data_IF_665265207376
#
_entry.id   IF_665265207376
#
_cell.length_a   1.000
_cell.length_b   1.000
_cell.length_c   1.000
_cell.angle_alpha   90.00
_cell.angle_beta   90.00
_cell.angle_gamma   90.00
#
_symmetry.space_group_name_H-M   'P 1'
#
loop_
_entity.id
_entity.type
_entity.pdbx_description
1 polymer ?
#
# COMPACT_ATOMS: atom_id res chain seq x y z
N UNK A 1 -11.28 8.34 -2.83
CA UNK A 1 -10.93 7.19 -3.66
C UNK A 1 -9.96 7.60 -4.99
N UNK A 2 -8.04 6.42 -5.13
CA UNK A 2 -7.32 6.70 -5.72
C UNK A 2 -8.29 6.41 -7.39
N UNK A 3 -7.75 7.42 -8.37
CA UNK A 3 -8.00 7.35 -9.77
C UNK A 3 -6.34 7.17 -10.26
N UNK A 4 -6.36 6.19 -10.62
CA UNK A 4 -5.12 5.89 -11.83
C UNK A 4 -5.53 6.53 -13.25
N UNK A 5 -4.12 7.21 -13.39
CA UNK A 5 -4.06 7.66 -15.01
C UNK A 5 -4.78 6.53 -16.01
N UNK A 6 -4.59 7.08 -17.26
CA UNK A 6 -5.20 6.18 -18.62
C UNK A 6 -3.07 5.85 -18.61
N UNK A 7 -3.17 4.90 -19.43
CA UNK A 7 -2.08 4.00 -20.12
C UNK A 7 -1.24 4.94 -20.98
N UNK A 8 -2.64 5.47 -21.75
CA UNK A 8 -1.90 6.34 -22.67
C UNK A 8 -0.87 7.51 -22.28
N UNK A 9 -1.56 7.99 -21.55
CA UNK A 9 -1.57 9.66 -20.47
C UNK A 9 -0.20 9.27 -19.44
N UNK A 10 -0.10 8.38 -19.24
CA UNK A 10 1.02 7.89 -18.54
C UNK A 10 2.58 8.10 -18.91
N UNK A 11 3.05 9.02 -18.96
CA UNK A 11 4.32 9.12 -19.80
C UNK A 11 5.77 8.80 -19.03
N UNK A 12 5.62 8.72 -17.46
CA UNK A 12 6.29 8.02 -16.57
C UNK A 12 7.69 7.09 -16.94
N UNK A 13 8.40 7.16 -16.35
CA UNK A 13 9.63 5.73 -16.28
C UNK A 13 8.96 5.44 -14.83
N UNK A 14 9.44 4.05 -14.91
CA UNK A 14 9.42 3.27 -13.74
C UNK A 14 10.49 2.87 -13.45
N UNK A 15 10.73 2.90 -12.03
CA UNK A 15 11.84 2.50 -10.88
C UNK A 15 11.71 1.03 -10.85
N UNK A 16 12.53 -0.15 -10.77
CA UNK A 16 12.50 -1.34 -10.55
C UNK A 16 13.37 -1.32 -9.51
N UNK A 17 13.55 -1.86 -7.91
CA UNK A 17 14.19 -1.81 -6.45
C UNK A 17 14.79 -3.50 -6.28
N UNK A 18 15.61 -3.54 -5.94
CA UNK A 18 15.19 -4.94 -4.93
C UNK A 18 14.74 -4.42 -3.34
N UNK A 19 13.93 -5.10 -2.69
CA UNK A 19 13.81 -4.67 -1.63
C UNK A 19 14.04 -6.09 -0.57
N UNK A 20 15.13 -5.95 0.63
CA UNK A 20 15.51 -6.69 1.36
C UNK A 20 14.51 -6.87 2.39
N UNK A 21 13.50 -7.96 2.64
CA UNK A 21 12.40 -8.30 3.21
C UNK A 21 13.06 -8.88 4.57
N UNK A 22 14.10 -9.39 4.96
CA UNK A 22 14.86 -9.82 5.64
C UNK A 22 15.23 -9.39 6.59
N UNK A 23 15.43 -7.58 6.54
CA UNK A 23 16.12 -6.38 7.10
C UNK A 23 14.62 -6.13 7.77
N UNK A 24 13.47 -6.05 6.45
CA UNK A 24 11.97 -5.29 7.20
C UNK A 24 11.28 -6.15 6.38
N UNK A 25 10.58 -6.98 7.23
CA UNK A 25 9.53 -7.75 6.57
C UNK A 25 8.34 -6.70 5.41
N UNK A 26 7.90 -6.84 4.48
CA UNK A 26 7.12 -5.87 4.05
C UNK A 26 5.70 -5.36 4.98
N UNK A 27 5.08 -6.37 5.99
CA UNK A 27 4.40 -6.09 6.99
C UNK A 27 4.46 -5.25 7.74
N UNK A 28 5.58 -5.39 8.17
CA UNK A 28 6.28 -4.31 9.30
C UNK A 28 6.32 -2.93 9.05
N UNK A 29 6.79 -3.10 7.45
CA UNK A 29 7.32 -1.53 6.59
C UNK A 29 5.97 -1.54 6.56
N UNK A 30 5.04 -1.71 5.56
CA UNK A 30 3.14 -1.15 5.93
C UNK A 30 2.99 -1.00 6.92
N UNK A 31 3.02 -1.61 8.41
CA UNK A 31 2.81 -0.49 9.19
C UNK A 31 3.35 0.72 9.63
N UNK A 32 4.67 0.89 9.60
CA UNK A 32 5.28 2.28 9.96
C UNK A 32 5.02 3.04 9.01
N UNK A 33 4.46 2.73 7.64
CA UNK A 33 3.90 3.79 6.45
C UNK A 33 2.60 4.31 6.84
N UNK A 34 1.74 3.80 7.93
CA UNK A 34 0.63 3.87 8.54
C UNK A 34 0.55 5.35 9.50
N UNK A 35 2.12 5.80 9.54
CA UNK A 35 1.69 6.90 10.21
C UNK A 35 1.58 8.07 9.30
N UNK A 36 0.73 9.26 9.66
CA UNK A 36 0.55 10.28 8.24
C UNK A 36 1.48 10.92 7.51
N UNK A 37 2.80 11.05 7.99
CA UNK A 37 3.83 11.08 7.15
C UNK A 37 4.03 11.39 6.27
N UNK A 38 3.97 9.83 5.92
CA UNK A 38 4.42 9.38 4.65
C UNK A 38 3.03 9.28 3.14
N UNK A 39 1.98 9.96 3.63
CA UNK A 39 0.82 9.87 2.13
C UNK A 39 0.34 8.59 1.89
N UNK A 40 0.53 7.96 2.67
CA UNK A 40 -0.09 6.31 2.45
C UNK A 40 -1.31 6.33 2.53
N UNK A 41 -1.99 5.98 1.96
CA UNK A 41 -3.61 5.45 1.66
C UNK A 41 -4.00 4.27 1.86
N UNK A 42 -3.52 3.50 1.20
CA UNK A 42 -4.34 2.09 1.11
C UNK A 42 -3.19 1.00 0.22
N UNK A 43 -3.40 -0.42 0.57
CA UNK A 43 -2.87 -1.74 -0.12
C UNK A 43 -4.08 -2.01 -0.79
N UNK A 44 -3.54 -2.73 -2.45
CA UNK A 44 -3.96 -3.06 -3.22
C UNK A 44 -3.37 -4.40 -3.42
N UNK A 45 -4.26 -5.41 -4.34
CA UNK A 45 -2.97 -6.71 -4.35
C UNK A 45 -4.09 -7.06 -6.08
N UNK A 46 -2.80 -7.43 -6.49
CA UNK A 46 -2.93 -8.15 -8.17
C UNK A 46 -2.83 -9.07 -8.55
N UNK A 47 -2.60 -9.87 -9.59
CA UNK A 47 -1.97 -10.99 -9.69
C UNK A 47 -0.39 -11.19 -10.52
N UNK A 48 0.52 -11.45 -10.12
CA UNK A 48 1.76 -11.21 -10.67
C UNK A 48 1.89 -11.86 -12.04
N UNK A 49 1.96 -11.18 -13.47
CA UNK A 49 1.85 -11.31 -14.85
C UNK A 49 3.32 -11.47 -15.14
N UNK A 50 4.27 -11.60 -14.21
CA UNK A 50 5.81 -11.97 -14.84
C UNK A 50 6.12 -13.45 -14.19
N UNK A 51 5.43 -14.06 -14.33
CA UNK A 51 5.35 -15.71 -14.40
C UNK A 51 5.88 -16.77 -15.27
N UNK A 52 5.64 -15.84 -16.49
CA UNK A 52 5.93 -16.27 -18.17
C UNK A 52 7.30 -15.85 -18.00
N UNK A 53 7.72 -15.09 -17.63
CA UNK A 53 9.44 -14.19 -18.27
C UNK A 53 10.27 -14.49 -17.69
N UNK A 54 11.08 -15.10 -18.89
CA UNK A 54 12.45 -15.77 -18.87
C UNK A 54 13.04 -14.91 -17.92
N UNK A 55 13.53 -15.07 -16.97
CA UNK A 55 14.67 -13.80 -16.03
C UNK A 55 15.58 -14.33 -16.84
N UNK A 56 16.44 -12.89 -17.89
CA UNK A 56 18.44 -13.25 -17.86
C UNK A 56 19.00 -13.97 -16.88
N UNK A 57 20.25 -15.11 -16.84
CA UNK A 57 21.13 -15.12 -16.06
C UNK A 57 21.95 -13.74 -15.21
N UNK A 58 21.96 -13.29 -14.50
CA UNK A 58 22.53 -12.76 -13.79
C UNK A 58 21.91 -11.18 -13.26
N UNK A 59 20.57 -11.66 -13.75
CA UNK A 59 19.08 -10.38 -13.55
C UNK A 59 18.51 -10.89 -12.69
N UNK A 60 18.87 -12.23 -11.62
CA UNK A 60 18.18 -13.07 -10.92
C UNK A 60 17.96 -11.88 -9.14
N UNK A 61 16.46 -11.75 -8.55
CA UNK A 61 16.13 -11.20 -7.59
C UNK A 61 17.13 -12.08 -6.47
N UNK A 62 17.63 -11.10 -5.90
CA UNK A 62 19.17 -12.00 -5.11
C UNK A 62 17.90 -12.20 -4.11
N UNK A 63 18.78 -13.71 -2.99
CA UNK A 63 17.83 -13.87 -2.09
C UNK A 63 17.15 -12.82 -0.70
N UNK A 64 16.04 -13.38 -0.27
CA UNK A 64 15.46 -12.03 0.64
C UNK A 64 15.50 -10.70 0.27
N UNK A 65 15.58 -11.04 -1.09
CA UNK A 65 14.30 -10.06 -1.89
C UNK A 65 13.63 -9.85 -2.32
N UNK A 66 12.55 -9.05 -2.34
CA UNK A 66 11.15 -8.54 -3.37
C UNK A 66 11.96 -7.58 -4.78
N UNK A 67 11.58 -8.31 -5.95
CA UNK A 67 11.52 -6.72 -6.70
C UNK A 67 10.44 -6.22 -6.48
N UNK A 68 10.70 -4.65 -6.66
CA UNK A 68 9.61 -3.43 -6.21
C UNK A 68 9.79 -2.66 -7.20
N UNK A 69 8.63 -2.43 -7.82
CA UNK A 69 8.16 -1.12 -9.38
C UNK A 69 7.99 -0.11 -8.07
N UNK A 70 8.52 0.93 -8.54
CA UNK A 70 7.78 1.87 -8.04
C UNK A 70 6.98 2.83 -9.78
N UNK A 71 6.13 3.56 -9.25
CA UNK A 71 5.56 4.41 -9.88
C UNK A 71 5.16 5.82 -9.78
N UNK A 72 5.86 6.82 -10.06
CA UNK A 72 5.85 7.81 -9.97
C UNK A 72 4.25 8.37 -10.68
N UNK A 73 3.68 9.41 -9.94
CA UNK A 73 2.81 9.69 -10.86
C UNK A 73 1.43 9.01 -11.27
N UNK A 74 1.11 7.64 -10.82
CA UNK A 74 0.35 6.73 -11.17
C UNK A 74 -0.92 7.20 -10.65
N UNK A 75 -1.35 8.16 -10.30
CA UNK A 75 -3.03 8.60 -9.99
C UNK A 75 -2.88 9.84 -10.18
N UNK A 76 -3.95 10.68 -9.87
CA UNK A 76 -4.50 11.99 -9.82
C UNK A 76 -3.78 12.55 -8.99
N UNK A 77 -3.62 13.93 -9.36
CA UNK A 77 -3.05 14.78 -8.31
C UNK A 77 -1.46 14.03 -7.19
N UNK A 78 -0.59 13.94 -8.82
CA UNK A 78 0.71 13.20 -8.30
C UNK A 78 0.66 12.14 -7.35
N UNK A 79 -0.48 11.28 -6.99
CA UNK A 79 -0.14 10.49 -6.17
C UNK A 79 0.70 8.90 -6.85
N UNK A 80 1.48 7.78 -6.27
CA UNK A 80 2.06 7.36 -6.68
C UNK A 80 2.03 6.02 -6.06
N UNK A 81 2.44 4.87 -6.62
CA UNK A 81 2.51 3.81 -5.76
C UNK A 81 3.77 2.63 -6.20
N UNK A 82 4.19 1.80 -5.07
CA UNK A 82 4.91 0.96 -5.15
C UNK A 82 4.32 -0.44 -4.92
N UNK A 83 4.70 -1.50 -5.79
CA UNK A 83 4.43 -3.03 -6.46
C UNK A 83 5.17 -3.97 -6.04
N UNK A 84 4.91 -4.19 -4.59
CA UNK A 84 6.20 -5.53 -4.28
C UNK A 84 5.85 -7.17 -4.92
N UNK A 85 6.86 -7.46 -5.68
CA UNK A 85 6.32 -8.96 -6.69
C UNK A 85 6.58 -9.94 -4.96
N UNK A 86 5.29 -10.51 -4.55
CA UNK A 86 5.71 -11.44 -3.44
C UNK A 86 5.16 -12.74 -3.81
N UNK A 87 6.22 -13.59 -3.71
CA UNK A 87 6.59 -14.81 -4.18
C UNK A 87 4.67 -15.68 -3.85
N UNK A 88 4.02 -16.99 -4.09
CA UNK A 88 2.85 -17.24 -3.98
C UNK A 88 3.07 -18.54 -2.72
N UNK A 89 4.45 -18.79 -2.23
CA UNK A 89 4.53 -19.31 -1.03
C UNK A 89 4.66 -18.91 -0.04
N UNK A 90 4.85 -17.36 0.10
CA UNK A 90 5.12 -16.40 1.34
C UNK A 90 3.58 -16.52 1.86
N UNK A 91 2.59 -15.71 1.30
CA UNK A 91 1.30 -15.72 1.71
C UNK A 91 0.79 -16.94 2.22
N UNK A 92 0.42 -17.22 3.45
CA UNK A 92 -0.41 -18.12 3.68
C UNK A 92 -2.05 -18.19 3.66
N UNK A 93 -2.40 -17.60 2.68
CA UNK A 93 -3.92 -17.69 2.15
C UNK A 93 -3.74 -19.03 1.23
N UNK A 94 -4.04 -19.87 1.86
CA UNK A 94 -5.03 -21.55 1.36
C UNK A 94 -5.53 -21.79 0.34
N UNK A 95 -5.92 -20.43 -0.91
CA UNK A 95 -6.62 -20.68 -1.83
C UNK A 95 -5.95 -20.62 -3.40
N UNK A 96 -4.63 -20.25 -3.64
CA UNK A 96 -3.98 -20.10 -4.57
C UNK A 96 -2.49 -19.65 -4.44
N UNK A 97 -1.71 -20.94 -3.76
CA UNK A 97 -0.32 -20.27 -3.51
C UNK A 97 0.37 -20.98 -4.59
N UNK A 98 -0.13 -21.53 -5.67
CA UNK A 98 0.34 -21.44 -7.42
C UNK A 98 0.79 -20.17 -7.70
N UNK A 99 0.07 -19.28 -7.56
CA UNK A 99 0.07 -17.62 -8.05
C UNK A 99 0.58 -16.49 -7.47
N UNK A 100 1.94 -16.13 -7.43
CA UNK A 100 2.63 -15.01 -7.20
C UNK A 100 1.90 -13.98 -7.19
N UNK A 101 1.39 -13.16 -5.80
CA UNK A 101 1.06 -11.49 -6.22
C UNK A 101 1.74 -10.20 -6.49
N UNK A 102 0.98 -9.13 -6.51
CA UNK A 102 1.70 -8.22 -6.48
C UNK A 102 1.17 -6.87 -5.06
N UNK A 103 1.73 -7.27 -4.75
CA UNK A 103 1.13 -6.07 -3.32
C UNK A 103 1.54 -4.59 -3.72
N UNK A 104 0.67 -3.71 -3.52
CA UNK A 104 0.56 -2.38 -4.22
C UNK A 104 0.26 -1.89 -2.73
N UNK A 105 1.31 -1.10 -2.43
CA UNK A 105 0.98 0.33 -1.54
C UNK A 105 1.00 1.39 -2.43
N UNK A 106 -0.27 2.65 -2.14
CA UNK A 106 -0.52 3.22 -2.66
C UNK A 106 -0.59 4.97 -1.99
N UNK A 107 0.08 5.47 -2.66
CA UNK A 107 0.65 6.90 -1.84
C UNK A 107 -0.57 8.42 -2.58
N UNK A 108 -1.03 9.38 -2.03
CA UNK A 108 -1.69 10.58 -2.40
C UNK A 108 -0.70 11.27 -2.92
N UNK A 109 0.62 11.24 -2.34
CA UNK A 109 2.03 12.47 -3.14
C UNK A 109 2.70 11.37 -3.62
N UNK A 110 3.91 11.81 -3.88
CA UNK A 110 5.05 11.50 -4.55
C UNK A 110 5.73 10.67 -3.18
N UNK A 111 6.84 9.78 -3.17
CA UNK A 111 7.28 9.08 -1.90
C UNK A 111 8.89 9.03 -2.33
N UNK A 112 9.55 9.64 -3.86
CA UNK A 112 10.24 9.10 -4.44
C UNK A 112 11.66 9.42 -3.00
N UNK A 113 11.54 10.57 -2.88
CA UNK A 113 12.89 11.13 -1.86
C UNK A 113 12.73 10.11 -0.29
N UNK A 114 11.59 9.36 -0.24
CA UNK A 114 11.88 8.79 1.02
C UNK A 114 12.40 7.46 0.79
N UNK A 115 12.20 6.77 -0.31
CA UNK A 115 12.34 5.58 -0.70
C UNK A 115 14.13 5.15 -0.84
N UNK A 116 14.56 6.36 -1.27
CA UNK A 116 16.09 6.91 -0.45
C UNK A 116 16.75 6.74 0.67
N UNK A 117 15.74 7.06 1.46
CA UNK A 117 16.08 7.22 2.82
C UNK A 117 15.80 6.18 3.66
N UNK A 118 14.86 5.06 3.47
CA UNK A 118 14.56 4.40 4.11
C UNK A 118 15.53 3.07 4.72
N UNK A 119 15.69 2.95 5.55
CA UNK A 119 16.92 2.07 6.14
C UNK A 119 16.27 1.69 7.61
N UNK A 120 16.72 0.36 7.20
CA UNK A 120 16.84 -1.02 8.56
C UNK A 120 17.79 -0.55 9.30
N UNK A 121 17.47 -0.57 10.64
CA UNK A 121 18.82 -0.42 11.84
C UNK A 121 19.25 -2.05 11.75
N UNK A 122 20.00 -2.92 11.30
CA UNK A 122 20.72 -4.02 11.66
C UNK A 122 20.84 -4.43 13.25
N UNK A 123 19.86 -5.22 13.36
CA UNK A 123 20.13 -5.84 15.37
C UNK A 123 21.94 -6.60 15.34
N UNK A 124 22.14 -6.39 16.15
CA UNK A 124 23.71 -6.96 16.32
C UNK A 124 23.57 -8.25 16.41
N UNK A 125 24.19 -8.90 15.31
CA UNK A 125 24.36 -10.62 15.44
C UNK A 125 25.69 -10.66 17.26
N UNK A 126 25.03 -11.79 17.56
CA UNK A 126 25.51 -12.26 18.84
C UNK A 126 27.09 -12.65 18.71
N UNK A 127 27.28 -12.46 17.41
CA UNK A 127 29.02 -12.65 17.17
C UNK A 127 29.38 -11.16 17.05
N UNK A 128 29.03 -10.24 16.93
CA UNK A 128 29.84 -8.79 17.33
C UNK A 128 30.39 -8.41 15.76
N UNK A 129 30.00 -9.28 14.77
CA UNK A 129 30.83 -8.37 13.70
C UNK A 129 30.03 -7.71 12.28
N UNK A 130 28.75 -7.20 12.91
CA UNK A 130 27.81 -6.08 12.44
C UNK A 130 28.29 -5.21 13.85
N UNK A 131 29.00 -3.77 12.50
CA UNK A 131 29.04 -2.41 13.09
C UNK A 131 27.42 -2.24 14.13
N UNK A 132 27.91 -1.70 15.44
CA UNK A 132 26.13 -1.55 15.94
C UNK A 132 25.45 -0.10 15.19
N UNK A 133 24.67 -0.18 14.88
CA UNK A 133 23.96 0.77 14.69
C UNK A 133 23.96 1.10 12.65
N UNK A 134 24.57 0.53 12.06
CA UNK A 134 24.35 1.28 10.90
C UNK A 134 23.13 0.55 9.85
N UNK A 135 22.75 1.92 9.61
CA UNK A 135 21.74 1.98 8.46
C UNK A 135 22.05 1.26 7.25
N UNK A 136 21.22 0.13 6.48
CA UNK A 136 20.99 -0.38 5.30
C UNK A 136 20.10 -0.16 5.04
N UNK A 137 20.05 0.34 3.78
CA UNK A 137 19.25 0.87 2.45
C UNK A 137 18.33 -0.29 2.49
N UNK A 138 16.88 0.26 2.31
CA UNK A 138 15.83 -1.00 2.29
C UNK A 138 15.63 -1.37 1.05
N UNK A 139 16.03 -0.34 0.02
CA UNK A 139 15.59 -0.60 -1.51
C UNK A 139 17.62 -0.10 -2.10
N UNK A 140 17.13 -0.92 -3.25
CA UNK A 140 18.47 -0.98 -4.19
C UNK A 140 18.00 -0.37 -5.80
N UNK A 141 18.18 0.18 -5.93
CA UNK A 141 17.56 0.66 -7.45
C UNK A 141 18.35 0.07 -8.21
N UNK A 142 17.86 -1.04 -9.34
CA UNK A 142 17.81 -2.26 -10.02
C UNK A 142 18.61 -1.61 -11.63
N UNK A 143 17.11 -1.01 -12.22
CA UNK A 143 16.79 -0.81 -13.29
C UNK A 143 15.92 0.36 -13.39
N UNK A 144 16.01 0.95 -14.63
CA UNK A 144 14.28 2.24 -15.25
C UNK A 144 13.79 1.47 -16.42
N UNK A 145 13.01 1.49 -16.09
CA UNK A 145 11.98 0.80 -17.30
C UNK A 145 11.10 2.04 -17.99
N UNK A 146 11.66 3.06 -19.20
CA UNK A 146 10.88 3.35 -19.80
C UNK A 146 9.91 3.39 -20.52
N UNK A 147 8.52 3.78 -20.97
CA UNK A 147 7.55 3.62 -21.73
C UNK A 147 7.89 3.58 -23.16
N UNK A 148 8.59 3.84 -23.66
CA UNK A 148 9.28 3.44 -24.97
C UNK A 148 8.75 4.80 -25.63
N UNK A 149 9.27 5.50 -27.10
CA UNK A 149 9.07 6.70 -27.40
C UNK A 149 7.90 6.51 -28.44
N UNK A 150 7.17 7.31 -28.40
CA UNK A 150 5.47 7.31 -29.11
C UNK A 150 6.26 7.44 -30.29
N UNK A 151 5.85 6.13 -30.99
CA UNK A 151 6.27 5.68 -32.25
C UNK A 151 5.07 6.62 -33.14
N UNK A 152 5.45 7.18 -34.40
CA UNK A 152 4.32 8.50 -34.61
C UNK A 152 2.95 7.52 -35.03
N UNK A 153 1.91 8.37 -34.60
CA UNK A 153 0.64 7.50 -35.35
C UNK A 153 -0.36 6.42 -34.47
N UNK A 154 -0.51 6.79 -32.99
CA UNK A 154 -1.71 6.19 -32.55
C UNK A 154 -1.69 4.67 -31.96
N UNK A 155 -0.16 3.79 -32.26
CA UNK A 155 0.04 3.07 -31.48
C UNK A 155 0.79 3.29 -30.37
N UNK A 156 0.64 3.26 -29.41
CA UNK A 156 1.60 3.12 -27.93
C UNK A 156 2.22 1.61 -28.25
N UNK A 157 2.99 1.12 -28.57
CA UNK A 157 3.79 0.35 -28.58
C UNK A 157 4.78 0.27 -27.19
N UNK A 158 4.40 0.59 -26.39
CA UNK A 158 5.32 0.32 -25.17
C UNK A 158 6.15 -0.66 -24.40
N UNK A 159 6.87 -0.64 -23.66
CA UNK A 159 8.16 -1.28 -23.64
C UNK A 159 6.98 -2.36 -22.98
N UNK A 160 6.88 -4.11 -22.89
CA UNK A 160 6.07 -4.85 -22.54
C UNK A 160 6.07 -5.07 -21.06
N UNK A 161 7.45 -5.06 -20.95
CA UNK A 161 7.56 -5.21 -18.82
C UNK A 161 6.24 -4.14 -18.19
N UNK A 162 6.87 -2.54 -18.99
CA UNK A 162 6.36 -1.53 -18.21
C UNK A 162 4.93 -1.42 -18.28
N UNK A 163 4.31 -2.18 -19.37
CA UNK A 163 3.05 -1.86 -19.55
C UNK A 163 1.89 -3.22 -18.91
N UNK A 164 2.71 -4.04 -18.71
CA UNK A 164 1.94 -5.50 -17.42
C UNK A 164 1.90 -4.83 -16.21
N UNK A 165 3.16 -4.38 -15.70
CA UNK A 165 3.53 -3.74 -14.54
C UNK A 165 2.28 -2.87 -14.59
N UNK A 166 2.29 -2.12 -15.48
CA UNK A 166 1.47 -0.90 -14.91
C UNK A 166 -0.60 -1.09 -15.20
N UNK A 167 -0.74 -2.22 -16.49
CA UNK A 167 -1.81 -3.06 -16.36
C UNK A 167 -1.87 -3.80 -14.87
N UNK A 168 -1.17 -4.64 -14.08
CA UNK A 168 -1.04 -5.09 -12.69
C UNK A 168 -1.81 -4.35 -11.88
N UNK A 169 -1.49 -2.92 -11.61
CA UNK A 169 -1.66 -1.90 -11.10
C UNK A 169 -2.96 -1.71 -11.32
N UNK A 170 -3.49 -1.57 -12.74
CA UNK A 170 -5.13 -0.98 -12.92
C UNK A 170 -5.87 -1.59 -12.74
N UNK A 171 -5.23 -3.70 -12.77
CA UNK A 171 -6.10 -4.79 -12.06
C UNK A 171 -6.58 -4.96 -10.72
N UNK A 172 -5.55 -4.18 -9.76
CA UNK A 172 -5.05 -4.36 -8.43
C UNK A 172 -6.82 -3.38 -7.81
N UNK A 173 -7.19 -4.76 -7.00
CA UNK A 173 -8.32 -4.68 -6.02
C UNK A 173 -7.70 -4.77 -4.49
N UNK A 174 -8.78 -4.28 -3.62
CA UNK A 174 -8.68 -4.39 -1.97
C UNK A 174 -8.39 -5.85 -1.61
N UNK A 175 -7.86 -6.22 -0.66
CA UNK A 175 -7.17 -7.43 -0.40
C UNK A 175 -8.66 -7.99 0.19
N UNK A 176 -8.84 -9.28 0.34
CA UNK A 176 -10.23 -9.92 0.75
C UNK A 176 -9.71 -10.18 2.33
N UNK A 177 -10.05 -9.54 3.13
CA UNK A 177 -9.64 -9.79 4.55
C UNK A 177 -10.72 -10.14 5.03
N UNK A 178 -10.66 -11.76 5.41
CA UNK A 178 -11.14 -12.72 6.46
C UNK A 178 -11.35 -12.01 8.03
N UNK A 179 -12.26 -11.63 7.93
CA UNK A 179 -12.50 -11.04 9.94
C UNK A 179 -12.58 -12.40 10.44
N UNK A 180 -11.73 -12.76 11.12
CA UNK A 180 -11.94 -14.23 12.57
C UNK A 180 -12.34 -12.86 13.66
N UNK A 181 -14.17 -13.55 13.74
CA UNK A 181 -14.74 -12.95 14.96
C UNK A 181 -14.08 -14.05 16.02
N UNK A 182 -13.00 -13.19 17.11
CA UNK A 182 -12.46 -13.53 17.89
C UNK A 182 -13.60 -13.36 19.10
N UNK A 183 -13.61 -14.08 20.13
CA UNK A 183 -14.78 -13.60 21.23
C UNK A 183 -13.66 -12.09 21.90
N UNK A 184 -12.71 -12.06 22.31
CA UNK A 184 -12.17 -11.14 23.16
C UNK A 184 -12.17 -9.98 22.30
N UNK A 185 -12.52 -9.25 20.74
CA UNK A 185 -12.85 -8.07 20.73
C UNK A 185 -14.62 -7.96 21.02
N UNK A 186 -15.13 -9.35 21.65
CA UNK A 186 -17.01 -9.14 21.58
C UNK A 186 -17.25 -8.29 22.90
N UNK A 187 -16.42 -8.29 23.60
CA UNK A 187 -16.76 -7.66 25.00
C UNK A 187 -16.07 -5.96 24.59
N UNK A 188 -15.13 -5.66 24.41
CA UNK A 188 -14.89 -4.15 23.67
C UNK A 188 -15.70 -3.41 22.50
N UNK A 189 -16.06 -4.38 21.76
CA UNK A 189 -17.49 -4.00 20.92
C UNK A 189 -18.78 -3.58 21.39
N UNK A 190 -19.39 -4.49 22.23
CA UNK A 190 -20.38 -4.54 23.23
C UNK A 190 -20.53 -3.46 24.05
N UNK A 191 -18.93 -3.46 24.84
CA UNK A 191 -18.97 -1.39 25.58
C UNK A 191 -19.19 -0.63 24.72
N UNK A 192 -18.96 -0.34 23.76
CA UNK A 192 -18.69 0.65 22.62
C UNK A 192 -20.21 0.87 22.42
N UNK A 193 -20.58 -0.44 21.91
CA UNK A 193 -22.41 -0.42 21.47
C UNK A 193 -23.03 0.66 22.73
N UNK A 194 -22.70 -0.02 23.80
CA UNK A 194 -23.81 0.63 25.04
C UNK A 194 -23.42 1.99 24.91
N UNK A 195 -21.98 2.42 24.95
CA UNK A 195 -21.62 4.06 25.08
C UNK A 195 -21.90 4.39 23.72
N UNK A 196 -22.51 4.17 22.72
CA UNK A 196 -22.58 4.82 22.05
C UNK A 196 -24.27 4.82 21.71
N UNK A 197 -25.20 3.99 22.69
CA UNK A 197 -26.69 4.03 23.01
C UNK A 197 -26.68 5.10 24.29
N UNK A 198 -26.32 5.17 25.29
CA UNK A 198 -25.78 6.49 26.05
C UNK A 198 -26.27 7.61 25.84
N UNK A 199 -25.12 7.85 24.71
CA UNK A 199 -24.69 9.31 23.92
C UNK A 199 -25.84 9.34 23.38
N UNK A 200 -26.30 8.85 22.56
CA UNK A 200 -27.63 8.61 21.59
C UNK A 200 -28.73 8.96 22.60
N UNK A 201 -28.86 8.52 23.51
CA UNK A 201 -30.06 8.60 24.74
C UNK A 201 -29.83 10.15 25.41
N UNK A 202 -28.92 10.33 25.75
CA UNK A 202 -28.19 11.78 26.40
C UNK A 202 -28.40 13.10 25.08
N UNK A 203 -28.48 12.53 23.68
CA UNK A 203 -28.20 13.50 22.44
C UNK A 203 -30.07 13.84 22.71
N UNK A 204 -30.89 12.94 22.48
CA UNK A 204 -31.81 12.83 22.42
C UNK A 204 -32.89 13.34 23.36
N UNK A 205 -32.53 13.21 24.69
CA UNK A 205 -33.33 14.07 25.97
C UNK A 205 -32.69 15.84 25.66
N UNK A 206 -31.41 15.97 25.63
CA UNK A 206 -31.02 17.18 25.38
C UNK A 206 -31.68 17.64 24.50
N UNK A 207 -32.32 17.69 22.80
CA UNK A 207 -33.14 18.17 22.09
C UNK A 207 -34.57 18.37 22.68
N UNK A 208 -35.30 17.36 23.24
CA UNK A 208 -36.41 17.34 23.66
C UNK A 208 -36.37 18.38 24.95
N UNK A 209 -35.46 18.83 25.83
CA UNK A 209 -35.52 19.97 26.82
C UNK A 209 -35.45 21.21 25.93
N UNK A 210 -34.75 21.19 25.13
CA UNK A 210 -34.40 22.85 24.31
C UNK A 210 -35.41 22.87 23.63
N UNK A 211 -36.58 21.79 22.91
CA UNK A 211 -38.30 22.29 22.16
C UNK A 211 -39.00 22.05 23.28
N UNK A 212 -38.53 22.12 24.76
CA UNK A 212 -39.95 22.41 25.65
C UNK A 212 -39.91 24.01 26.17
N UNK A 213 -38.19 24.34 26.13
CA UNK A 213 -38.29 26.07 26.41
C UNK A 213 -38.73 27.05 25.65
N UNK A 214 -38.84 26.36 24.43
CA UNK A 214 -39.11 27.46 23.38
C UNK A 214 -40.69 27.61 23.65
N UNK A 215 -41.31 26.57 23.99
CA UNK A 215 -43.14 26.58 23.90
C UNK A 215 -43.41 27.61 24.82
N UNK A 216 -42.48 28.25 26.03
CA UNK A 216 -42.91 28.89 27.72
C UNK A 216 -42.83 30.07 27.14
N UNK A 217 -41.99 30.29 26.42
CA UNK A 217 -42.12 32.24 26.11
C UNK A 217 -42.69 33.11 25.50
N UNK A 218 -44.08 32.19 25.10
CA UNK A 218 -45.07 32.80 23.94
C UNK A 218 -46.42 33.67 24.00
N UNK A 219 -46.70 33.29 25.79
CA UNK A 219 -48.05 34.70 26.02
C UNK A 219 -47.75 35.38 27.54
N UNK A 220 -47.14 36.80 26.95
CA UNK A 220 -47.50 37.71 27.91
C UNK A 220 -48.03 38.93 27.42
N UNK A 221 -49.39 38.87 27.58
CA UNK A 221 -50.00 39.91 26.57
C UNK A 221 -50.19 41.22 28.01
#
# INVERSE_FOLDING_TARGET
>A
KLRQLQYRSYVYELTLYHYNYELLPLRRFETQLSRKTHGYITRLVSDDPFKSFTVPEGDEIPPYCYEVAFFPNAFQNRGCALGFRVPGSMLGSRGDQSKGKIDWLCFDRTVQEHIEKWVAEVPVDKEGLGVLGSKIRLFEAVATLDKAPLVKKGTVQGHKEHREWYMALERAKYPIVKLKLTWKNKGRDWLNDIDAQKQAEMDKNRKEGEEMDEDEEGDVD
#
